data_IF_604694374071
#
_entry.id   IF_604694374071
#
_cell.length_a   1.000
_cell.length_b   1.000
_cell.length_c   1.000
_cell.angle_alpha   90.00
_cell.angle_beta   90.00
_cell.angle_gamma   90.00
#
_symmetry.space_group_name_H-M   'P 1'
#
loop_
_entity.id
_entity.type
_entity.pdbx_description
1 polymer ?
#
# COMPACT_ATOMS: atom_id res chain seq x y z
N UNK A 1 15.55 -5.10 18.85
CA UNK A 1 16.59 -5.90 19.01
C UNK A 1 16.50 -6.48 17.90
N UNK A 2 18.00 -6.23 17.33
CA UNK A 2 18.78 -6.97 15.98
C UNK A 2 18.33 -8.70 16.34
N UNK A 3 17.33 -9.46 15.50
CA UNK A 3 17.34 -11.01 15.39
C UNK A 3 19.06 -11.07 14.80
N UNK A 4 19.86 -11.72 15.81
CA UNK A 4 20.92 -12.44 15.56
C UNK A 4 20.69 -13.48 14.71
N UNK A 5 21.62 -12.97 13.44
CA UNK A 5 20.85 -14.20 12.74
C UNK A 5 21.34 -15.78 12.26
N UNK A 6 22.54 -16.14 13.26
CA UNK A 6 22.84 -16.92 13.91
C UNK A 6 23.00 -17.52 15.41
N UNK A 7 22.15 -18.39 15.69
CA UNK A 7 22.10 -19.03 16.83
C UNK A 7 23.31 -20.15 16.83
N UNK A 8 23.75 -20.77 18.25
CA UNK A 8 24.40 -21.57 18.22
C UNK A 8 23.76 -23.58 18.08
N UNK A 9 22.46 -23.34 17.77
CA UNK A 9 22.01 -24.51 17.41
C UNK A 9 22.18 -24.50 15.78
N UNK A 10 22.15 -23.28 14.82
CA UNK A 10 21.95 -23.53 13.54
C UNK A 10 23.51 -23.51 12.82
N UNK A 11 24.77 -23.06 14.06
CA UNK A 11 26.14 -23.63 13.80
C UNK A 11 26.29 -25.35 14.06
N UNK A 12 25.67 -25.30 15.09
CA UNK A 12 25.40 -26.95 14.95
C UNK A 12 24.79 -28.10 13.81
N UNK A 13 23.85 -27.57 13.37
CA UNK A 13 23.10 -28.04 12.41
C UNK A 13 23.94 -28.26 11.42
N UNK A 14 25.04 -27.35 10.75
CA UNK A 14 25.48 -26.96 9.53
C UNK A 14 26.82 -28.11 9.76
N UNK A 15 27.39 -28.47 11.24
CA UNK A 15 28.62 -29.21 11.52
C UNK A 15 27.94 -30.53 11.20
N UNK A 16 26.96 -30.89 11.81
CA UNK A 16 26.23 -32.45 11.38
C UNK A 16 25.47 -32.72 9.98
N UNK A 17 25.29 -31.60 9.13
CA UNK A 17 25.27 -31.82 7.70
C UNK A 17 26.75 -31.88 6.85
N UNK A 18 27.17 -31.32 7.30
CA UNK A 18 29.14 -31.57 6.70
C UNK A 18 29.88 -32.83 7.10
N UNK A 19 29.71 -32.97 8.57
CA UNK A 19 29.92 -34.60 8.77
C UNK A 19 29.01 -35.85 8.11
N UNK A 20 27.74 -35.81 7.95
CA UNK A 20 26.75 -36.53 7.16
C UNK A 20 27.61 -36.58 5.83
N UNK A 21 27.49 -35.35 4.76
CA UNK A 21 28.04 -35.52 3.81
C UNK A 21 29.64 -36.27 3.48
N UNK A 22 30.38 -35.95 4.69
CA UNK A 22 31.49 -36.55 4.65
C UNK A 22 31.18 -37.98 4.69
N UNK A 23 30.82 -38.59 5.34
CA UNK A 23 30.41 -40.15 5.72
C UNK A 23 29.61 -40.34 4.33
N UNK A 24 29.03 -40.12 3.73
CA UNK A 24 28.41 -40.21 2.40
C UNK A 24 29.34 -40.07 1.38
N UNK A 25 30.45 -39.51 1.36
CA UNK A 25 31.04 -39.50 0.44
C UNK A 25 32.16 -40.77 0.57
N UNK A 26 32.56 -40.83 1.85
CA UNK A 26 33.29 -42.03 2.22
C UNK A 26 32.83 -43.17 1.69
N UNK A 27 31.96 -43.39 2.17
CA UNK A 27 31.22 -44.47 1.55
C UNK A 27 30.81 -45.02 0.31
N UNK A 28 30.26 -43.68 -0.57
CA UNK A 28 30.40 -43.75 -2.21
C UNK A 28 31.43 -44.12 -2.45
N UNK A 29 32.69 -43.90 -2.41
CA UNK A 29 34.17 -43.85 -2.36
C UNK A 29 34.78 -45.06 -2.06
N UNK A 30 34.19 -45.37 -1.07
CA UNK A 30 34.49 -47.35 -1.00
C UNK A 30 33.47 -48.29 -1.96
N UNK A 31 32.09 -47.74 -1.98
CA UNK A 31 31.23 -48.54 -2.98
C UNK A 31 31.79 -48.68 -4.38
N UNK A 32 31.87 -47.58 -4.87
CA UNK A 32 32.31 -47.23 -6.45
C UNK A 32 33.75 -46.36 -7.25
N UNK A 33 34.46 -46.68 -5.99
CA UNK A 33 36.21 -46.39 -6.46
C UNK A 33 35.82 -44.80 -6.99
N UNK A 34 36.64 -44.61 -8.11
CA UNK A 34 36.64 -43.50 -8.90
C UNK A 34 35.42 -42.54 -9.10
N UNK A 35 34.60 -43.18 -9.82
CA UNK A 35 33.71 -42.62 -9.89
C UNK A 35 32.45 -42.32 -8.85
N UNK A 36 32.81 -43.09 -7.74
CA UNK A 36 32.20 -42.70 -6.39
C UNK A 36 32.39 -41.65 -5.65
N UNK A 37 33.93 -41.28 -5.95
CA UNK A 37 34.45 -39.68 -5.69
C UNK A 37 33.95 -38.79 -6.35
N UNK A 38 33.60 -38.98 -7.59
CA UNK A 38 33.34 -38.11 -8.85
C UNK A 38 31.85 -37.15 -8.33
N UNK A 39 30.84 -38.69 -7.90
CA UNK A 39 29.46 -37.91 -8.09
C UNK A 39 29.38 -37.22 -6.50
N UNK A 40 30.16 -37.97 -5.60
CA UNK A 40 30.33 -37.03 -4.08
C UNK A 40 30.73 -35.56 -4.98
N UNK A 41 31.69 -35.14 -5.57
CA UNK A 41 32.55 -34.09 -5.41
C UNK A 41 31.26 -32.93 -6.05
N UNK A 42 30.12 -34.10 -7.36
CA UNK A 42 29.37 -33.61 -7.84
C UNK A 42 28.36 -32.88 -7.11
N UNK A 43 27.79 -33.99 -6.33
CA UNK A 43 26.97 -33.29 -5.22
C UNK A 43 27.12 -32.50 -4.42
N UNK A 44 28.31 -31.82 -3.88
CA UNK A 44 29.09 -31.32 -3.14
C UNK A 44 28.89 -29.82 -3.91
N UNK A 45 29.44 -29.89 -4.87
CA UNK A 45 29.24 -28.47 -5.86
C UNK A 45 27.34 -28.10 -5.96
N UNK A 46 27.08 -28.85 -6.45
CA UNK A 46 25.67 -28.66 -6.95
C UNK A 46 24.66 -27.97 -5.27
N UNK A 47 25.12 -28.64 -3.98
CA UNK A 47 24.95 -28.15 -2.86
C UNK A 47 25.15 -26.69 -2.86
N UNK A 48 26.35 -26.49 -2.92
CA UNK A 48 27.73 -25.51 -2.88
C UNK A 48 26.76 -23.71 -3.96
N UNK A 49 26.18 -24.51 -5.26
CA UNK A 49 25.44 -23.62 -6.00
C UNK A 49 23.88 -23.13 -6.01
N UNK A 50 23.70 -24.03 -5.14
CA UNK A 50 22.08 -24.17 -4.51
C UNK A 50 22.08 -22.90 -3.29
N UNK A 51 22.91 -23.28 -2.54
CA UNK A 51 23.11 -22.26 -0.96
C UNK A 51 23.68 -20.89 -1.73
N UNK A 52 24.68 -20.55 -2.72
CA UNK A 52 25.30 -19.86 -3.84
C UNK A 52 24.16 -18.75 -3.87
N UNK A 53 23.24 -19.60 -4.60
CA UNK A 53 21.77 -19.04 -5.49
C UNK A 53 20.83 -18.30 -4.50
N UNK A 54 20.77 -19.15 -3.45
CA UNK A 54 20.15 -18.81 -2.23
C UNK A 54 20.29 -17.48 -1.34
N UNK A 55 21.52 -17.50 -0.63
CA UNK A 55 22.34 -16.15 -0.89
C UNK A 55 22.37 -15.02 -1.54
N UNK A 56 22.45 -15.17 -2.83
CA UNK A 56 21.98 -13.93 -3.53
C UNK A 56 20.84 -13.72 -3.47
N UNK A 57 19.85 -14.33 -4.08
CA UNK A 57 18.62 -14.03 -3.65
C UNK A 57 18.37 -13.52 -2.76
N UNK A 58 18.63 -13.60 -1.04
CA UNK A 58 18.44 -12.88 0.44
C UNK A 58 19.21 -11.56 0.43
N UNK A 59 20.21 -11.64 -0.24
CA UNK A 59 21.02 -10.32 -0.65
C UNK A 59 20.62 -9.31 -1.99
N UNK A 60 19.72 -9.79 -2.94
CA UNK A 60 19.09 -9.26 -3.57
C UNK A 60 17.71 -8.65 -2.63
N UNK A 61 17.13 -9.35 -2.03
CA UNK A 61 15.89 -8.97 -1.46
C UNK A 61 16.34 -8.10 -0.10
N UNK A 62 17.29 -8.05 0.53
CA UNK A 62 17.77 -7.26 1.46
C UNK A 62 18.14 -5.93 0.97
N UNK A 63 18.66 -6.04 -0.10
CA UNK A 63 18.98 -4.43 -0.69
C UNK A 63 17.96 -4.25 -1.11
N UNK A 64 16.85 -4.72 -1.46
CA UNK A 64 15.70 -4.16 -1.86
C UNK A 64 14.79 -3.44 -0.86
N UNK A 65 14.92 -4.25 0.26
CA UNK A 65 14.40 -3.31 1.80
C UNK A 65 15.05 -2.32 1.83
N UNK A 66 16.32 -2.04 2.38
CA UNK A 66 17.01 -1.42 1.95
C UNK A 66 16.77 0.05 1.71
N UNK A 67 16.86 -0.02 0.15
CA UNK A 67 16.35 0.84 -0.91
C UNK A 67 14.65 1.28 -0.27
N UNK A 68 13.79 0.37 -0.24
CA UNK A 68 12.41 1.34 -0.07
C UNK A 68 12.22 1.55 1.19
N UNK A 69 13.24 1.37 2.52
CA UNK A 69 13.38 2.04 3.64
C UNK A 69 14.00 3.19 3.61
N UNK A 70 14.81 3.44 2.52
CA UNK A 70 15.60 5.25 2.24
C UNK A 70 14.58 5.79 1.70
N UNK A 71 13.87 5.13 0.55
CA UNK A 71 12.63 6.14 0.24
C UNK A 71 11.52 6.24 1.05
N UNK A 72 11.11 5.58 1.83
CA UNK A 72 9.75 5.63 2.67
C UNK A 72 10.27 6.75 3.70
N UNK A 73 11.50 6.88 4.16
CA UNK A 73 12.27 7.78 4.83
C UNK A 73 12.19 9.81 4.53
N UNK A 74 12.45 9.15 3.08
CA UNK A 74 12.72 10.31 2.12
C UNK A 74 11.86 11.00 1.81
N UNK A 75 10.34 10.33 1.70
CA UNK A 75 9.39 10.48 1.69
C UNK A 75 8.62 11.11 2.33
N UNK A 76 8.82 10.51 4.23
CA UNK A 76 8.38 10.83 5.13
C UNK A 76 9.06 12.30 5.57
N UNK A 77 10.45 12.62 4.99
CA UNK A 77 11.20 14.13 5.44
C UNK A 77 10.51 15.19 4.65
N UNK A 78 10.27 14.48 3.32
CA UNK A 78 9.48 15.37 2.67
C UNK A 78 8.09 15.50 3.10
N UNK A 79 7.14 14.63 3.46
CA UNK A 79 6.15 15.49 3.95
C UNK A 79 5.98 16.48 4.91
N UNK A 80 7.08 15.92 6.09
CA UNK A 80 7.21 17.21 7.45
C UNK A 80 8.03 18.35 6.86
N UNK A 81 8.78 18.31 6.09
CA UNK A 81 9.08 19.55 5.30
C UNK A 81 8.47 20.49 4.45
N UNK A 82 7.65 19.87 4.06
CA UNK A 82 6.25 20.41 3.13
C UNK A 82 4.79 21.09 4.18
N UNK A 83 5.05 20.18 4.93
CA UNK A 83 3.44 20.55 5.54
C UNK A 83 3.99 21.08 6.73
N UNK A 84 5.29 20.87 7.85
CA UNK A 84 5.58 21.88 8.73
C UNK A 84 5.12 21.91 10.06
N UNK A 85 3.92 20.66 10.22
CA UNK A 85 3.36 20.21 10.87
C UNK A 85 3.36 20.63 12.48
N UNK A 86 2.34 21.40 13.38
CA UNK A 86 2.96 21.63 14.65
C UNK A 86 3.22 20.30 15.65
N UNK A 87 2.45 19.74 15.40
CA UNK A 87 2.41 17.89 15.88
C UNK A 87 2.64 16.88 15.20
N UNK A 88 3.42 15.62 15.60
CA UNK A 88 3.76 14.63 15.03
C UNK A 88 2.86 14.00 13.96
N UNK A 89 3.29 13.55 13.08
CA UNK A 89 2.18 13.22 11.91
C UNK A 89 1.89 11.32 12.42
N UNK A 90 0.25 11.34 11.99
CA UNK A 90 0.55 9.88 12.83
C UNK A 90 1.26 8.82 11.72
N UNK A 91 1.26 7.59 12.21
CA UNK A 91 1.92 6.34 11.69
C UNK A 91 1.74 6.12 10.79
N UNK A 92 2.32 5.89 9.25
CA UNK A 92 1.58 5.62 7.82
C UNK A 92 2.67 4.13 7.89
N UNK A 93 1.68 3.28 8.43
CA UNK A 93 1.94 1.78 8.39
C UNK A 93 0.47 1.00 8.10
N UNK A 94 0.50 -0.14 7.96
CA UNK A 94 -0.21 -1.02 7.57
C UNK A 94 -1.31 -0.98 6.84
N UNK A 95 -2.65 0.29 7.30
CA UNK A 95 -3.64 0.33 6.63
C UNK A 95 -3.65 1.72 6.44
N UNK A 96 -3.00 2.11 6.63
CA UNK A 96 -2.52 3.92 6.70
C UNK A 96 -1.91 4.33 5.28
N UNK A 97 -2.20 5.34 4.57
CA UNK A 97 -1.46 5.55 3.12
C UNK A 97 0.09 5.59 3.13
N UNK A 98 0.45 5.17 2.05
CA UNK A 98 1.86 5.08 2.13
C UNK A 98 2.66 6.41 2.08
N UNK A 99 3.80 6.88 2.71
CA UNK A 99 4.25 8.23 2.18
C UNK A 99 4.78 8.49 0.88
N UNK A 100 4.76 7.36 -0.21
CA UNK A 100 5.15 7.93 -1.52
C UNK A 100 3.83 7.75 -1.96
N UNK A 101 2.48 7.62 -1.46
CA UNK A 101 1.41 7.96 -2.25
C UNK A 101 1.07 9.48 -1.63
N UNK A 102 1.04 9.29 -0.06
CA UNK A 102 0.94 10.45 0.59
C UNK A 102 1.87 12.31 -0.25
N UNK A 103 2.91 11.72 -0.56
CA UNK A 103 3.94 12.56 -1.32
C UNK A 103 3.02 13.01 -2.46
N UNK A 104 2.71 12.46 -3.21
CA UNK A 104 1.55 12.32 -4.38
C UNK A 104 0.33 13.47 -4.25
N UNK A 105 0.29 12.63 -3.00
CA UNK A 105 -1.20 13.38 -3.09
C UNK A 105 -1.10 14.60 -2.50
N UNK A 106 -0.76 14.94 -1.84
CA UNK A 106 -0.20 16.15 -1.17
C UNK A 106 0.52 17.17 -2.31
N UNK A 107 1.07 16.68 -3.18
CA UNK A 107 1.21 17.84 -4.59
C UNK A 107 0.21 18.03 -5.40
N UNK A 108 -1.01 16.77 -5.31
CA UNK A 108 -1.94 17.23 -5.89
C UNK A 108 -2.60 18.28 -5.29
N UNK A 109 -3.41 17.91 -4.28
CA UNK A 109 -3.73 19.31 -3.36
C UNK A 109 -3.49 20.48 -3.34
N UNK A 110 -2.18 20.86 -3.61
CA UNK A 110 -1.41 21.97 -2.99
C UNK A 110 -1.58 22.51 -4.79
N UNK A 111 -1.21 21.63 -5.89
CA UNK A 111 -1.24 22.33 -6.85
C UNK A 111 -3.19 22.61 -7.51
N UNK A 112 -3.54 21.66 -7.32
CA UNK A 112 -4.78 21.82 -7.97
C UNK A 112 -5.83 22.61 -7.13
N UNK A 113 -5.95 22.73 -6.14
CA UNK A 113 -6.64 23.84 -5.00
C UNK A 113 -7.83 22.91 -5.15
N UNK A 114 -8.31 21.75 -5.01
CA UNK A 114 -9.93 21.21 -4.72
C UNK A 114 -10.79 21.46 -4.14
N UNK A 115 -11.92 22.23 -4.48
CA UNK A 115 -13.10 22.36 -3.44
C UNK A 115 -13.38 21.05 -2.59
N UNK A 116 -13.84 20.45 -3.29
CA UNK A 116 -14.50 18.75 -2.70
C UNK A 116 -13.15 18.08 -2.64
N UNK A 117 -13.21 16.89 -1.27
CA UNK A 117 -11.99 15.55 -1.73
C UNK A 117 -13.08 14.32 -1.18
N UNK A 118 -13.03 13.62 -0.86
CA UNK A 118 -13.65 12.50 -0.49
C UNK A 118 -12.78 11.43 -0.87
N UNK A 119 -12.48 10.76 1.05
CA UNK A 119 -11.89 9.55 1.02
C UNK A 119 -12.77 8.36 1.29
N UNK A 120 -12.12 7.33 0.98
CA UNK A 120 -13.22 5.93 1.36
C UNK A 120 -12.25 5.29 2.17
N UNK A 121 -11.96 5.47 3.59
CA UNK A 121 -11.03 5.13 4.33
C UNK A 121 -10.74 6.41 4.94
N UNK A 122 -10.88 6.60 6.49
CA UNK A 122 -10.12 7.47 7.33
C UNK A 122 -8.41 7.41 7.93
N UNK A 123 -8.27 8.56 7.67
CA UNK A 123 -6.90 8.58 8.70
C UNK A 123 -5.61 9.82 8.68
N UNK A 124 -4.34 8.96 8.16
CA UNK A 124 -3.00 9.77 8.34
C UNK A 124 -3.44 10.90 6.68
N UNK A 125 -3.95 10.37 5.74
CA UNK A 125 -4.68 10.99 4.23
C UNK A 125 -5.41 11.91 4.36
N UNK A 126 -6.09 11.93 5.17
CA UNK A 126 -7.04 13.09 5.84
C UNK A 126 -6.58 14.06 6.17
N UNK A 127 -5.87 13.59 7.36
CA UNK A 127 -4.73 15.10 8.19
C UNK A 127 -4.15 15.69 7.12
N UNK A 128 -3.63 14.83 6.10
CA UNK A 128 -2.45 14.78 4.97
C UNK A 128 -3.52 15.74 4.14
N UNK A 129 -4.57 15.77 3.56
CA UNK A 129 -5.45 16.84 2.99
C UNK A 129 -5.85 17.67 3.74
N UNK A 130 -6.18 17.78 4.90
CA UNK A 130 -6.89 18.94 5.69
C UNK A 130 -5.71 19.84 6.19
N UNK A 131 -4.35 19.10 6.35
CA UNK A 131 -3.24 20.26 6.23
C UNK A 131 -3.15 21.36 5.06
N UNK A 132 -3.40 20.15 3.70
CA UNK A 132 -2.99 21.34 2.02
C UNK A 132 -4.17 21.63 2.16
N UNK A 133 -5.47 21.87 2.51
CA UNK A 133 -6.35 22.53 2.00
C UNK A 133 -6.55 23.83 2.73
N UNK A 134 -5.82 23.69 4.38
CA UNK A 134 -5.61 24.80 5.02
C UNK A 134 -4.43 25.88 4.31
N UNK A 135 -3.66 25.02 3.76
CA UNK A 135 -2.60 26.00 3.44
C UNK A 135 -3.09 26.44 1.71
N UNK A 136 -3.83 25.94 1.12
CA UNK A 136 -4.05 26.81 0.00
C UNK A 136 -5.51 27.35 0.37
N UNK A 137 -5.67 27.52 1.39
CA UNK A 137 -6.85 28.55 1.94
C UNK A 137 -8.25 28.21 1.44
N UNK A 138 -8.58 26.96 1.03
CA UNK A 138 -10.05 26.19 0.43
C UNK A 138 -10.16 25.26 0.13
N UNK A 139 -11.27 24.68 0.50
CA UNK A 139 -12.08 23.14 -0.26
C UNK A 139 -12.08 22.80 1.10
N UNK A 140 -12.46 21.47 0.98
CA UNK A 140 -13.04 20.42 2.15
C UNK A 140 -12.51 19.00 1.97
N UNK A 141 -12.14 17.98 2.60
CA UNK A 141 -12.38 16.38 2.83
C UNK A 141 -13.30 15.92 3.52
N UNK A 142 -13.84 15.44 2.72
CA UNK A 142 -15.05 14.36 3.17
C UNK A 142 -14.53 12.82 3.48
N UNK A 143 -13.63 12.25 4.55
CA UNK A 143 -13.92 10.85 4.98
C UNK A 143 -14.80 10.13 5.58
N UNK A 144 -14.45 9.07 4.89
CA UNK A 144 -15.61 7.71 5.29
C UNK A 144 -14.80 6.74 6.28
N UNK A 145 -15.51 6.24 7.05
CA UNK A 145 -15.23 5.42 8.43
C UNK A 145 -15.79 4.43 8.21
N UNK A 146 -15.92 3.04 8.10
CA UNK A 146 -16.88 2.04 8.83
C UNK A 146 -16.75 1.75 10.42
N UNK A 147 -15.58 2.18 10.92
CA UNK A 147 -15.42 1.71 12.59
C UNK A 147 -15.21 2.98 12.93
N UNK A 148 -16.30 3.11 14.40
CA UNK A 148 -16.38 4.32 14.89
C UNK A 148 -15.01 4.73 15.44
N UNK A 149 -14.11 3.82 16.13
CA UNK A 149 -13.24 4.33 16.42
C UNK A 149 -12.28 4.88 15.71
N UNK A 150 -11.75 4.65 14.28
CA UNK A 150 -10.92 4.88 13.64
C UNK A 150 -11.24 6.76 13.26
N UNK A 151 -12.48 6.52 12.98
CA UNK A 151 -13.24 7.90 12.47
C UNK A 151 -13.16 8.89 13.78
N UNK A 152 -13.01 8.37 15.29
CA UNK A 152 -12.99 9.24 16.67
C UNK A 152 -11.44 9.82 16.57
N UNK A 153 -10.31 8.51 15.96
CA UNK A 153 -8.98 8.19 16.29
C UNK A 153 -8.18 10.01 14.79
N UNK A 154 -9.01 9.24 13.84
CA UNK A 154 -8.62 10.80 12.96
C UNK A 154 -9.12 12.28 13.29
N UNK A 155 -10.36 12.10 13.71
CA UNK A 155 -10.62 13.60 14.06
C UNK A 155 -10.12 14.10 15.49
N UNK A 156 -9.83 13.51 16.68
CA UNK A 156 -8.65 13.57 17.31
C UNK A 156 -7.18 14.24 16.42
N UNK A 157 -6.73 13.29 15.85
CA UNK A 157 -5.69 14.41 15.55
C UNK A 157 -6.08 15.29 14.35
N UNK A 158 -7.15 15.62 13.75
CA UNK A 158 -7.63 16.88 13.20
C UNK A 158 -7.82 17.84 14.41
N UNK A 159 -8.19 17.83 15.31
CA UNK A 159 -8.21 18.83 16.31
C UNK A 159 -6.62 18.94 16.88
N UNK A 160 -5.94 18.26 16.98
CA UNK A 160 -4.17 18.43 17.61
C UNK A 160 -4.00 19.37 16.31
N UNK A 161 -4.20 19.02 15.23
CA UNK A 161 -3.52 19.55 14.24
C UNK A 161 -4.34 21.21 14.25
N UNK A 162 -5.32 21.51 14.62
CA UNK A 162 -5.76 23.02 14.66
C UNK A 162 -6.57 23.00 12.99
N UNK A 163 -7.00 21.66 12.45
CA UNK A 163 -7.41 21.52 11.06
C UNK A 163 -8.62 20.73 11.21
N UNK A 164 -9.28 21.04 12.32
CA UNK A 164 -10.78 20.00 12.07
C UNK A 164 -12.20 20.59 11.30
N UNK A 165 -11.62 22.12 10.60
CA UNK A 165 -13.12 23.03 10.28
C UNK A 165 -12.45 22.40 8.65
N UNK A 166 -11.69 21.92 8.05
CA UNK A 166 -11.12 21.51 6.72
C UNK A 166 -11.32 20.07 6.68
N UNK A 167 -12.07 19.16 7.51
CA UNK A 167 -12.10 18.07 7.44
C UNK A 167 -13.68 17.56 7.66
N UNK A 168 -14.53 16.83 7.07
CA UNK A 168 -15.46 15.94 8.14
C UNK A 168 -15.55 14.58 7.98
N UNK A 169 -15.15 13.95 8.93
CA UNK A 169 -15.09 12.55 9.21
C UNK A 169 -16.49 11.65 9.33
N UNK A 170 -17.35 10.74 8.46
CA UNK A 170 -17.89 10.59 8.57
C UNK A 170 -18.25 8.99 9.15
N UNK A 171 -19.01 8.26 9.56
CA UNK A 171 -18.86 6.87 10.45
C UNK A 171 -20.24 6.04 9.29
N UNK A 172 -19.89 5.70 8.49
CA UNK A 172 -20.39 4.64 7.42
C UNK A 172 -20.33 3.40 7.51
N UNK A 173 -21.26 2.91 8.69
CA UNK A 173 -20.87 1.59 8.32
C UNK A 173 -21.27 0.49 7.44
N UNK A 174 -20.51 -1.04 7.45
CA UNK A 174 -20.52 -1.99 6.03
C UNK A 174 -21.91 -2.30 5.97
N UNK A 175 -22.88 -1.96 5.35
CA UNK A 175 -23.80 -2.66 4.64
C UNK A 175 -24.08 -3.21 3.87
N UNK A 176 -25.04 -4.59 3.56
CA UNK A 176 -24.84 -5.23 2.21
C UNK A 176 -25.44 -3.99 1.51
N UNK A 177 -25.30 -4.08 -0.14
CA UNK A 177 -25.20 -3.17 -0.85
C UNK A 177 -25.51 -3.93 -2.35
N UNK A 178 -26.91 -4.06 -3.08
CA UNK A 178 -26.92 -4.68 -4.63
C UNK A 178 -26.41 -3.31 -5.80
N UNK A 179 -25.41 -3.71 -6.54
CA UNK A 179 -24.50 -3.09 -7.55
C UNK A 179 -24.23 -4.10 -8.83
N UNK A 180 -24.86 -3.94 -10.03
CA UNK A 180 -25.41 -4.48 -10.97
C UNK A 180 -25.10 -5.82 -10.99
N UNK A 181 -26.10 -6.51 -10.36
CA UNK A 181 -26.27 -7.97 -9.71
C UNK A 181 -25.46 -8.46 -9.07
N UNK A 182 -25.12 -7.68 -8.12
CA UNK A 182 -23.73 -8.57 -7.21
C UNK A 182 -24.17 -7.67 -5.94
N UNK A 183 -24.05 -8.90 -4.75
CA UNK A 183 -23.82 -7.73 -3.32
C UNK A 183 -22.50 -7.66 -3.17
N UNK A 184 -22.15 -6.31 -2.56
CA UNK A 184 -21.17 -5.77 -1.88
C UNK A 184 -21.42 -5.41 -0.11
N UNK A 185 -20.45 -5.58 0.64
CA UNK A 185 -20.34 -5.13 1.86
C UNK A 185 -19.79 -3.89 1.74
N UNK A 186 -20.71 -2.51 1.90
CA UNK A 186 -20.08 -1.27 1.43
C UNK A 186 -20.30 -0.39 2.57
N UNK A 187 -19.70 0.72 2.57
CA UNK A 187 -20.14 2.19 3.30
C UNK A 187 -21.83 2.15 3.14
N UNK A 188 -22.47 2.67 4.04
CA UNK A 188 -23.65 3.05 4.05
C UNK A 188 -23.53 4.18 3.10
N UNK A 189 -24.29 4.24 2.37
CA UNK A 189 -24.91 4.81 0.78
C UNK A 189 -25.30 6.32 1.06
N UNK A 190 -26.11 6.92 2.40
CA UNK A 190 -26.40 7.60 2.87
C UNK A 190 -25.12 8.66 3.03
N UNK A 191 -24.38 8.30 3.26
CA UNK A 191 -22.68 8.83 3.92
C UNK A 191 -22.55 9.69 2.99
N UNK A 192 -22.94 8.99 1.81
CA UNK A 192 -22.38 9.56 0.55
C UNK A 192 -23.42 10.23 -0.65
N UNK A 193 -24.55 10.64 0.24
CA UNK A 193 -25.83 10.90 -0.97
C UNK A 193 -25.82 12.41 -1.39
N UNK A 194 -25.39 12.85 -0.21
CA UNK A 194 -25.26 14.56 -0.61
C UNK A 194 -23.89 15.11 -1.53
N UNK A 195 -23.24 14.46 -1.86
CA UNK A 195 -22.49 14.29 -2.08
C UNK A 195 -22.35 14.39 -3.88
N UNK A 196 -22.53 16.33 -4.97
CA UNK A 196 -22.83 16.28 -6.16
C UNK A 196 -21.66 15.96 -7.07
N UNK A 197 -20.43 17.04 -6.19
CA UNK A 197 -19.05 17.24 -7.58
C UNK A 197 -17.98 17.29 -6.56
N UNK A 198 -16.99 16.48 -6.95
CA UNK A 198 -15.64 16.03 -6.17
C UNK A 198 -15.05 16.34 -7.65
N UNK A 199 -13.52 16.87 -7.07
CA UNK A 199 -12.75 17.07 -7.82
C UNK A 199 -11.39 16.08 -7.72
N UNK A 200 -10.88 15.77 -6.33
CA UNK A 200 -10.35 14.66 -5.91
C UNK A 200 -11.24 13.59 -5.26
N UNK A 201 -11.07 12.31 -5.76
CA UNK A 201 -11.48 10.76 -4.92
C UNK A 201 -10.24 10.28 -4.42
N UNK A 202 -10.17 9.54 -3.08
CA UNK A 202 -9.51 8.47 -2.59
C UNK A 202 -9.93 7.44 -2.31
N UNK A 203 -9.48 6.35 -3.20
CA UNK A 203 -10.33 5.22 -2.87
C UNK A 203 -9.11 4.33 -2.44
N UNK A 204 -9.10 3.73 -0.50
CA UNK A 204 -8.41 3.12 0.20
C UNK A 204 -9.49 2.49 0.75
N UNK A 205 -10.26 2.73 1.08
CA UNK A 205 -11.31 1.67 1.82
C UNK A 205 -12.45 1.15 1.23
N UNK A 206 -13.14 0.33 1.44
CA UNK A 206 -13.15 -0.54 3.20
C UNK A 206 -12.07 -1.48 3.12
N UNK A 207 -11.63 -2.15 4.03
CA UNK A 207 -10.28 -3.35 4.07
C UNK A 207 -11.16 -4.21 3.64
N UNK A 208 -10.60 -5.22 2.48
CA UNK A 208 -11.00 -6.15 2.21
C UNK A 208 -9.71 -7.68 1.96
N UNK A 209 -9.89 -8.16 2.57
CA UNK A 209 -8.96 -9.31 2.78
C UNK A 209 -9.34 -10.39 1.92
N UNK A 210 -10.62 -10.66 1.24
CA UNK A 210 -11.52 -11.88 1.24
C UNK A 210 -11.88 -11.58 0.21
N UNK A 211 -12.58 -10.59 -0.37
CA UNK A 211 -13.19 -9.87 -2.16
C UNK A 211 -12.14 -8.97 -2.67
N UNK A 212 -11.99 -9.45 -4.20
CA UNK A 212 -11.00 -8.96 -4.73
C UNK A 212 -11.86 -7.68 -5.28
N UNK A 213 -12.30 -7.34 -5.23
CA UNK A 213 -13.09 -5.84 -5.60
C UNK A 213 -14.23 -5.09 -4.86
N UNK A 214 -14.30 -5.24 -3.31
CA UNK A 214 -15.07 -5.04 -2.96
C UNK A 214 -14.92 -3.38 -2.71
N UNK A 215 -14.07 -2.60 -3.29
CA UNK A 215 -13.83 -1.21 -3.40
C UNK A 215 -14.34 -0.68 -5.27
N UNK A 216 -15.11 -1.65 -5.21
CA UNK A 216 -15.72 -1.05 -7.02
C UNK A 216 -16.55 -0.52 -6.95
N UNK A 217 -17.50 -0.38 -5.65
CA UNK A 217 -18.59 0.66 -5.62
C UNK A 217 -18.63 1.73 -5.12
N UNK A 218 -16.98 1.99 -4.95
CA UNK A 218 -16.51 4.20 -4.85
C UNK A 218 -16.19 3.96 -6.51
N UNK A 219 -15.84 3.20 -7.20
CA UNK A 219 -15.68 3.69 -8.20
C UNK A 219 -17.40 4.18 -9.29
N UNK A 220 -17.77 2.99 -8.89
CA UNK A 220 -19.43 3.10 -9.78
C UNK A 220 -20.39 4.23 -9.40
N UNK A 221 -20.40 4.19 -8.04
CA UNK A 221 -21.07 5.39 -7.56
C UNK A 221 -20.63 6.99 -7.34
N UNK A 222 -19.09 6.83 -7.28
CA UNK A 222 -18.47 8.42 -6.97
C UNK A 222 -18.22 9.02 -7.97
N UNK A 223 -17.80 7.71 -8.89
CA UNK A 223 -16.71 8.45 -10.30
C UNK A 223 -17.49 9.15 -11.32
N UNK A 224 -18.86 8.94 -11.36
CA UNK A 224 -19.87 9.80 -12.18
C UNK A 224 -19.70 11.09 -11.80
N UNK A 225 -19.39 11.49 -10.45
CA UNK A 225 -19.77 12.58 -9.98
C UNK A 225 -18.51 13.57 -9.86
N UNK A 226 -16.95 13.08 -10.21
CA UNK A 226 -15.60 13.55 -10.46
C UNK A 226 -16.02 14.85 -11.38
N UNK A 227 -15.50 15.79 -11.26
CA UNK A 227 -15.59 17.10 -12.29
C UNK A 227 -14.28 16.74 -13.28
N UNK A 228 -15.14 17.24 -14.35
CA UNK A 228 -13.48 17.50 -15.72
C UNK A 228 -12.71 18.09 -14.94
N UNK A 229 -11.14 17.19 -14.80
CA UNK A 229 -10.04 17.58 -14.88
C UNK A 229 -10.00 17.31 -13.56
N UNK A 230 -11.36 16.50 -13.05
CA UNK A 230 -11.01 15.75 -11.58
C UNK A 230 -10.19 14.63 -11.71
N UNK A 231 -9.58 14.18 -10.35
CA UNK A 231 -8.98 12.96 -10.38
C UNK A 231 -9.22 11.90 -8.87
N UNK A 232 -9.23 10.68 -9.64
CA UNK A 232 -9.55 9.27 -8.57
C UNK A 232 -8.16 8.78 -9.01
N UNK A 233 -8.16 9.10 -7.21
CA UNK A 233 -6.85 8.37 -6.50
C UNK A 233 -7.08 6.62 -6.24
N UNK A 234 -6.47 5.38 -6.63
CA UNK A 234 -6.95 4.29 -5.88
C UNK A 234 -5.58 3.66 -5.53
N UNK A 235 -5.80 3.17 -4.32
CA UNK A 235 -4.52 2.20 -3.39
C UNK A 235 -4.83 0.87 -3.71
N UNK A 236 -3.89 0.34 -3.15
CA UNK A 236 -3.79 -1.34 -2.95
C UNK A 236 -3.88 -1.64 -4.38
N UNK A 237 -3.82 -1.17 -5.55
CA UNK A 237 -3.39 -1.75 -7.12
C UNK A 237 -2.41 -2.64 -7.44
N UNK A 238 -1.66 -3.18 -6.11
CA UNK A 238 -0.99 -4.05 -6.47
C UNK A 238 -1.91 -5.29 -5.86
N UNK A 239 -2.93 -5.94 -6.07
CA UNK A 239 -3.81 -6.70 -6.21
C UNK A 239 -4.09 -7.04 -7.52
N UNK A 240 -3.78 -7.59 -8.22
CA UNK A 240 -4.23 -8.01 -10.01
C UNK A 240 -5.72 -7.99 -9.93
N UNK A 241 -6.54 -8.81 -9.50
CA UNK A 241 -7.71 -8.82 -9.27
C UNK A 241 -8.64 -7.10 -9.65
N UNK A 242 -8.07 -6.43 -8.35
CA UNK A 242 -8.61 -5.25 -8.36
C UNK A 242 -8.15 -3.95 -9.53
N UNK A 243 -6.74 -4.10 -9.83
CA UNK A 243 -6.12 -3.27 -11.24
C UNK A 243 -6.65 -3.54 -12.07
N UNK A 244 -7.02 -5.14 -12.35
CA UNK A 244 -7.42 -5.42 -13.82
C UNK A 244 -9.22 -4.39 -13.51
N UNK A 245 -9.85 -4.52 -12.63
CA UNK A 245 -11.15 -4.13 -12.21
C UNK A 245 -11.15 -2.43 -12.65
N UNK A 246 -10.11 -2.00 -12.11
CA UNK A 246 -10.06 -0.82 -12.20
C UNK A 246 -9.72 -0.21 -13.34
N UNK A 247 -8.93 -0.80 -14.05
CA UNK A 247 -8.47 -0.09 -15.29
C UNK A 247 -9.94 -0.83 -16.17
N UNK A 248 -10.35 -1.84 -16.41
CA UNK A 248 -11.27 -1.86 -17.50
C UNK A 248 -12.73 -1.24 -17.15
N UNK A 249 -12.45 0.03 -15.76
CA UNK A 249 -13.71 0.57 -15.00
C UNK A 249 -13.34 2.17 -15.57
N UNK A 250 -12.26 2.41 -15.82
CA UNK A 250 -11.93 3.67 -16.20
C UNK A 250 -11.45 3.75 -18.10
N UNK A 251 -11.13 2.44 -18.42
CA UNK A 251 -11.59 2.79 -20.31
C UNK A 251 -13.06 2.58 -20.29
N UNK A 252 -13.95 2.01 -19.77
CA UNK A 252 -15.31 2.20 -20.14
C UNK A 252 -15.97 3.41 -20.15
N UNK A 253 -15.17 4.14 -18.61
CA UNK A 253 -15.76 5.71 -18.17
C UNK A 253 -14.44 6.74 -19.34
N UNK A 254 -13.89 6.50 -19.65
CA UNK A 254 -13.22 7.36 -20.87
C UNK A 254 -12.20 8.04 -19.81
N UNK A 255 -11.86 7.48 -18.82
CA UNK A 255 -10.57 8.08 -17.83
C UNK A 255 -9.05 7.76 -18.25
N UNK A 256 -8.05 8.69 -18.37
CA UNK A 256 -6.83 8.87 -18.66
C UNK A 256 -6.34 8.03 -17.18
N UNK A 257 -4.96 7.27 -17.80
CA UNK A 257 -4.76 6.01 -16.28
C UNK A 257 -3.17 6.49 -16.21
N UNK A 258 -2.66 6.70 -15.20
CA UNK A 258 -1.34 6.40 -15.02
C UNK A 258 -0.81 6.01 -14.00
N UNK A 259 -0.17 4.96 -14.18
CA UNK A 259 0.48 4.24 -12.87
C UNK A 259 1.74 4.92 -12.19
N UNK A 260 1.29 3.97 -10.62
CA UNK A 260 2.58 4.82 -9.62
C UNK A 260 3.61 4.48 -10.22
N UNK A 261 4.93 5.29 -9.69
CA UNK A 261 6.57 4.89 -10.28
C UNK A 261 6.51 3.67 -9.98
N UNK A 262 8.03 3.08 -10.26
CA UNK A 262 8.57 1.38 -9.52
C UNK A 262 8.87 1.66 -8.30
N UNK A 263 8.75 0.93 -7.68
CA UNK A 263 9.34 0.72 -5.95
C UNK A 263 8.87 1.37 -5.12
N UNK A 264 7.24 2.15 -5.57
CA UNK A 264 6.27 2.31 -4.41
C UNK A 264 5.36 1.44 -4.06
N UNK A 265 4.58 1.38 -3.03
CA UNK A 265 3.25 0.48 -3.17
C UNK A 265 2.60 0.79 -4.04
N UNK A 266 2.26 0.17 -5.14
CA UNK A 266 1.22 0.39 -6.24
C UNK A 266 0.17 0.50 -6.18
N UNK A 267 -0.41 1.68 -6.61
CA UNK A 267 -1.58 2.63 -7.06
C UNK A 267 -1.76 3.06 -8.26
N UNK A 268 -2.90 3.75 -8.53
CA UNK A 268 -3.54 4.46 -9.75
C UNK A 268 -3.87 5.53 -9.44
N UNK A 269 -4.06 6.52 -10.97
CA UNK A 269 -4.23 7.68 -10.51
C UNK A 269 -5.19 7.85 -12.24
N UNK A 270 -6.26 7.87 -11.81
CA UNK A 270 -7.59 8.48 -13.30
C UNK A 270 -7.96 9.50 -13.22
N UNK A 271 -7.61 10.07 -14.65
CA UNK A 271 -8.53 11.66 -14.68
C UNK A 271 -9.05 11.52 -14.97
N UNK A 272 -10.24 12.63 -15.22
CA UNK A 272 -11.47 13.33 -15.91
C UNK A 272 -10.90 14.04 -17.09
N UNK A 273 -11.47 13.53 -18.09
CA UNK A 273 -10.69 14.73 -19.26
C UNK A 273 -11.52 16.32 -18.59
N UNK A 274 -11.07 17.22 -19.55
CA UNK A 274 -11.46 18.57 -18.98
C UNK A 274 -12.79 18.24 -19.97
#
# INVERSE_FOLDING_TARGET
>A
MPRRFVTLPWLAALLALVLLWALAALWLAGRYGPAGVILAAAAALFILLVLALEAVLRLVDLSRRDVSDQRQLHELLSLHATLRPEMPLPVMREYAISPGLGVWYLRLLLAAAPKTVVELGSGASTLIAALALRRVGGGKVIALDHEPKYAEETRGWLEEHGVAEWAEVRVAPLKPMELAGRTFRWYDHEAVADLESIDVLLIDGPPSPEERTRRLPGLELLGPRITPGGVILVDDTHRKVWREAVLRWAEKQGFEVESSPAGVKAYLVLRRPA
#
